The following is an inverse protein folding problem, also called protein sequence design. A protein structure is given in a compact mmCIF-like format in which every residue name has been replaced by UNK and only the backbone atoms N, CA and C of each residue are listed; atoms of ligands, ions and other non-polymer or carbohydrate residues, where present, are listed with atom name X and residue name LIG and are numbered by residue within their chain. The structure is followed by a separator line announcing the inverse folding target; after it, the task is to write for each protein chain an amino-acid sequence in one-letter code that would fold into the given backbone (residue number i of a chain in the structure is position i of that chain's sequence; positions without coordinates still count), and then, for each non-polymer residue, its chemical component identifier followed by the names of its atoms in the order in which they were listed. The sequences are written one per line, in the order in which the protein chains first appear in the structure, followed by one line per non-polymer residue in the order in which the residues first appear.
data_IF_513309364175
#
_entry.id   IF_513309364175
#
_cell.length_a   1.000
_cell.length_b   1.000
_cell.length_c   1.000
_cell.angle_alpha   90.00
_cell.angle_beta   90.00
_cell.angle_gamma   90.00
#
_symmetry.space_group_name_H-M   'P 1'
#
loop_
_entity.id
_entity.type
_entity.pdbx_description
1 polymer ?
#
# COMPACT_ATOMS: atom_id res chain seq x y z
N UNK A 1 29.08 -11.67 -29.69
CA UNK A 1 29.08 -11.04 -28.61
C UNK A 1 29.81 -12.43 -27.65
N UNK A 2 30.05 -12.21 -26.50
CA UNK A 2 30.49 -12.80 -25.28
C UNK A 2 29.25 -13.64 -24.86
N UNK A 3 29.60 -14.91 -24.17
CA UNK A 3 28.23 -15.35 -23.88
C UNK A 3 27.58 -14.90 -22.63
N UNK A 4 28.59 -14.05 -21.60
CA UNK A 4 28.43 -13.42 -20.82
C UNK A 4 26.99 -12.51 -21.16
N UNK A 5 27.54 -11.58 -21.91
CA UNK A 5 26.76 -10.49 -22.34
C UNK A 5 25.42 -10.97 -23.10
N UNK A 6 25.16 -12.47 -23.58
CA UNK A 6 24.37 -12.85 -24.00
C UNK A 6 23.15 -12.62 -23.17
N UNK A 7 23.92 -13.73 -22.07
CA UNK A 7 23.11 -14.15 -20.85
C UNK A 7 22.59 -12.94 -19.80
N UNK A 8 23.26 -11.93 -19.71
CA UNK A 8 22.62 -10.82 -18.94
C UNK A 8 21.67 -9.92 -19.52
N UNK A 9 21.73 -9.99 -21.44
CA UNK A 9 21.12 -9.52 -21.77
C UNK A 9 19.40 -10.04 -22.42
N UNK A 10 19.19 -11.35 -22.35
CA UNK A 10 18.42 -12.21 -21.99
C UNK A 10 17.67 -12.30 -20.56
N UNK A 11 18.03 -12.57 -19.24
CA UNK A 11 18.05 -12.17 -18.04
C UNK A 11 17.04 -10.94 -18.23
N UNK A 12 18.01 -9.52 -18.71
CA UNK A 12 17.11 -8.00 -18.35
C UNK A 12 15.74 -8.45 -19.69
N UNK A 13 15.95 -8.91 -20.93
CA UNK A 13 14.69 -8.66 -21.35
C UNK A 13 13.50 -10.11 -20.82
N UNK A 14 13.55 -10.76 -20.28
CA UNK A 14 13.28 -11.99 -18.85
C UNK A 14 12.29 -11.25 -17.71
N UNK A 15 13.59 -10.26 -17.35
CA UNK A 15 12.63 -9.70 -15.80
C UNK A 15 11.35 -8.70 -16.22
N UNK A 16 11.85 -8.24 -17.81
CA UNK A 16 11.09 -6.65 -18.00
C UNK A 16 9.67 -7.39 -18.82
N UNK A 17 9.65 -8.71 -19.35
CA UNK A 17 8.72 -8.89 -19.97
C UNK A 17 7.46 -9.84 -18.77
N UNK A 18 8.69 -10.31 -18.00
CA UNK A 18 7.87 -10.89 -16.60
C UNK A 18 7.31 -9.52 -15.74
N UNK A 19 7.43 -8.56 -15.35
CA UNK A 19 7.06 -7.41 -15.10
C UNK A 19 5.67 -6.75 -15.79
N UNK A 20 6.13 -6.60 -17.36
CA UNK A 20 5.01 -6.45 -17.88
C UNK A 20 3.51 -7.49 -18.03
N UNK A 21 3.97 -8.75 -17.92
CA UNK A 21 2.93 -9.46 -17.62
C UNK A 21 2.09 -9.00 -16.22
N UNK A 22 3.44 -9.47 -15.42
CA UNK A 22 2.64 -9.18 -14.16
C UNK A 22 1.69 -7.97 -13.51
N UNK A 23 2.10 -6.74 -14.41
CA UNK A 23 1.17 -5.93 -14.67
C UNK A 23 -0.12 -5.54 -15.13
N UNK A 24 -0.11 -6.18 -16.26
CA UNK A 24 -1.37 -6.81 -16.67
C UNK A 24 -2.45 -7.75 -16.28
N UNK A 25 -1.69 -8.66 -15.28
CA UNK A 25 -2.69 -9.98 -14.64
C UNK A 25 -3.34 -8.93 -13.43
N UNK A 26 -2.11 -8.19 -12.69
CA UNK A 26 -2.72 -7.27 -11.62
C UNK A 26 -3.94 -6.12 -11.95
N UNK A 27 -3.56 -5.36 -13.12
CA UNK A 27 -4.46 -4.70 -13.24
C UNK A 27 -5.92 -5.44 -13.84
N UNK A 28 -5.80 -6.54 -14.53
CA UNK A 28 -6.85 -7.35 -14.82
C UNK A 28 -7.77 -7.97 -13.37
N UNK A 29 -7.29 -7.88 -12.36
CA UNK A 29 -7.19 -8.69 -11.31
C UNK A 29 -8.01 -7.56 -10.69
N UNK A 30 -7.02 -6.18 -9.87
CA UNK A 30 -7.34 -5.79 -8.81
C UNK A 30 -7.91 -4.31 -9.33
N UNK A 31 -8.10 -3.68 -10.29
CA UNK A 31 -8.27 -2.62 -10.93
C UNK A 31 -9.89 -2.06 -10.63
N UNK A 32 -10.48 -3.20 -10.80
CA UNK A 32 -12.57 -3.08 -10.66
C UNK A 32 -12.32 -2.85 -9.44
N UNK A 33 -12.05 -4.17 -8.57
CA UNK A 33 -12.17 -3.87 -7.31
C UNK A 33 -12.09 -2.15 -6.46
N UNK A 34 -10.19 -1.74 -6.93
CA UNK A 34 -10.39 -0.88 -6.27
C UNK A 34 -11.38 0.39 -6.28
N UNK A 35 -11.19 0.35 -8.08
CA UNK A 35 -12.40 1.67 -8.23
C UNK A 35 -13.71 1.18 -7.52
N UNK A 36 -14.37 0.00 -7.32
CA UNK A 36 -15.50 0.15 -6.19
C UNK A 36 -15.50 0.12 -4.86
N UNK A 37 -14.08 -0.14 -4.18
CA UNK A 37 -13.70 0.16 -2.67
C UNK A 37 -13.98 1.80 -2.99
N UNK A 38 -12.92 2.02 -3.90
CA UNK A 38 -12.93 3.89 -3.89
C UNK A 38 -13.98 4.62 -3.90
N UNK A 39 -15.05 3.89 -4.74
CA UNK A 39 -16.35 4.86 -5.22
C UNK A 39 -17.35 4.39 -3.45
N UNK A 40 -17.44 3.15 -2.77
CA UNK A 40 -18.11 3.17 -1.85
C UNK A 40 -17.47 3.97 -0.35
N UNK A 41 -16.00 4.22 -0.37
CA UNK A 41 -15.53 5.08 0.70
C UNK A 41 -15.95 6.16 0.50
N UNK A 42 -15.98 6.75 -0.99
CA UNK A 42 -16.76 8.44 -1.09
C UNK A 42 -17.96 8.20 -1.06
N UNK A 43 -18.59 7.20 -1.19
CA UNK A 43 -20.23 7.70 -0.55
C UNK A 43 -20.32 7.31 0.54
N UNK A 44 -19.08 6.25 1.52
CA UNK A 44 -19.59 6.55 3.40
C UNK A 44 -19.26 7.88 3.47
N UNK A 45 -17.99 8.58 2.92
CA UNK A 45 -17.61 9.91 3.41
C UNK A 45 -18.62 10.98 2.97
N UNK A 46 -19.33 11.27 1.98
CA UNK A 46 -20.36 11.38 1.76
C UNK A 46 -21.49 11.53 2.57
N UNK A 47 -21.94 10.57 2.71
CA UNK A 47 -23.21 10.03 3.71
C UNK A 47 -22.89 10.73 5.10
N UNK A 48 -21.55 10.24 5.62
CA UNK A 48 -20.79 10.94 7.11
C UNK A 48 -20.87 12.79 7.14
N UNK A 49 -20.41 12.75 5.93
CA UNK A 49 -20.25 14.63 5.93
C UNK A 49 -21.63 15.23 6.19
N UNK A 50 -22.54 14.66 4.96
CA UNK A 50 -23.96 15.28 5.09
C UNK A 50 -24.85 14.73 6.34
N UNK A 51 -24.97 13.70 6.95
CA UNK A 51 -25.34 13.16 8.00
C UNK A 51 -25.11 14.08 9.80
N UNK A 52 -24.19 14.24 9.59
CA UNK A 52 -23.18 15.10 10.64
C UNK A 52 -23.17 16.49 10.43
N UNK A 53 -23.32 17.12 9.58
CA UNK A 53 -23.24 18.67 8.58
C UNK A 53 -22.16 18.95 9.22
N UNK A 54 -20.67 18.04 9.07
CA UNK A 54 -19.20 18.32 8.83
C UNK A 54 -18.90 19.08 7.96
N UNK A 55 -18.09 20.21 7.90
CA UNK A 55 -17.17 20.84 6.74
C UNK A 55 -16.16 20.23 6.23
N UNK A 56 -16.20 20.31 5.36
CA UNK A 56 -14.93 19.86 4.04
C UNK A 56 -13.56 20.19 5.18
N UNK A 57 -13.44 21.21 5.79
CA UNK A 57 -11.74 21.15 6.20
C UNK A 57 -12.03 20.24 7.85
N UNK A 58 -13.59 20.77 8.44
CA UNK A 58 -12.88 19.71 10.11
C UNK A 58 -12.80 18.16 9.24
N UNK A 59 -13.80 17.62 8.31
CA UNK A 59 -13.21 16.50 7.95
C UNK A 59 -12.00 15.76 7.46
N UNK A 60 -11.03 16.51 6.80
CA UNK A 60 -9.46 16.60 6.22
C UNK A 60 -8.76 16.47 7.85
N UNK A 61 -9.54 17.35 8.70
CA UNK A 61 -9.00 17.21 10.14
C UNK A 61 -8.83 16.24 10.73
N UNK A 62 -9.78 15.61 10.75
CA UNK A 62 -10.55 14.23 11.47
C UNK A 62 -9.72 13.44 10.50
N UNK A 63 -9.73 13.00 9.34
CA UNK A 63 -9.28 11.97 8.51
C UNK A 63 -7.60 12.17 9.08
N UNK A 64 -7.06 13.36 8.90
CA UNK A 64 -5.11 13.41 9.54
C UNK A 64 -5.23 12.42 10.57
N UNK A 65 -5.88 13.10 12.05
CA UNK A 65 -6.49 12.74 13.06
C UNK A 65 -5.99 11.03 13.55
N UNK A 66 -7.18 10.82 12.49
CA UNK A 66 -7.87 9.10 12.56
C UNK A 66 -6.17 7.98 11.54
N UNK A 67 -5.42 8.67 10.62
CA UNK A 67 -4.71 8.17 9.95
C UNK A 67 -3.11 8.44 10.97
N UNK A 68 -3.26 9.61 11.89
CA UNK A 68 -2.03 9.44 12.89
C UNK A 68 -2.02 8.65 13.66
N UNK A 69 -3.51 8.00 14.24
CA UNK A 69 -3.66 7.68 15.68
C UNK A 69 -3.91 5.96 15.04
N UNK A 70 -3.73 5.66 13.77
CA UNK A 70 -3.49 4.13 13.37
C UNK A 70 -2.01 3.40 13.85
N UNK A 71 -0.78 3.52 14.25
CA UNK A 71 -0.01 3.05 14.66
C UNK A 71 -0.01 2.76 16.14
N UNK A 72 -0.59 3.67 16.92
CA UNK A 72 -1.23 3.82 18.34
C UNK A 72 -2.54 2.76 18.46
N UNK A 73 -3.52 2.40 17.66
CA UNK A 73 -4.41 1.49 17.96
C UNK A 73 -3.83 0.08 17.78
N UNK A 74 -2.64 -0.12 17.70
CA UNK A 74 -1.86 -1.84 17.71
C UNK A 74 -1.53 -1.83 19.05
N UNK A 75 -1.16 -0.74 19.62
CA UNK A 75 -0.49 -1.09 20.88
C UNK A 75 0.71 0.30 21.19
N UNK A 76 1.79 -0.06 22.02
CA UNK A 76 3.01 0.36 22.23
C UNK A 76 4.05 -0.59 21.49
N UNK A 77 4.05 -0.21 20.31
CA UNK A 77 5.12 -0.55 19.29
C UNK A 77 6.39 -0.76 19.21
N UNK A 78 6.72 0.12 19.64
CA UNK A 78 8.08 0.79 20.51
C UNK A 78 8.65 0.19 21.68
N UNK A 79 7.68 -0.84 22.54
CA UNK A 79 8.70 -1.15 23.82
C UNK A 79 9.28 -2.94 23.02
N UNK A 80 10.35 -2.90 24.21
CA UNK A 80 11.14 -3.98 23.85
C UNK A 80 10.95 -5.23 22.62
N UNK A 81 9.36 -5.77 22.97
CA UNK A 81 8.98 -6.96 21.76
C UNK A 81 8.59 -6.33 20.50
N UNK A 82 7.75 -5.33 20.74
CA UNK A 82 8.02 -4.53 19.41
C UNK A 82 8.98 -4.18 18.35
N UNK A 83 9.66 -3.05 19.46
CA UNK A 83 11.65 -3.40 18.55
C UNK A 83 12.13 -4.40 18.45
N UNK A 84 12.09 -5.64 18.86
CA UNK A 84 12.55 -6.71 18.51
C UNK A 84 11.90 -7.68 17.24
N UNK A 85 10.65 -7.47 17.17
CA UNK A 85 10.35 -7.76 16.31
C UNK A 85 10.66 -7.06 14.51
N UNK A 86 10.55 -5.67 15.07
CA UNK A 86 10.68 -4.62 14.06
C UNK A 86 12.33 -4.73 13.26
N UNK A 87 13.22 -4.91 14.55
CA UNK A 87 14.78 -5.53 14.15
C UNK A 87 14.62 -6.68 13.30
N UNK A 88 13.74 -7.75 13.37
CA UNK A 88 13.67 -8.93 13.01
C UNK A 88 13.06 -8.92 11.06
N UNK A 89 12.39 -8.14 10.99
CA UNK A 89 11.54 -7.74 9.91
C UNK A 89 12.48 -6.82 8.94
N UNK A 90 13.45 -5.80 9.66
CA UNK A 90 14.57 -5.10 8.91
C UNK A 90 15.84 -6.55 8.47
N UNK A 91 16.39 -7.22 9.03
CA UNK A 91 17.81 -8.09 9.01
C UNK A 91 16.80 -8.97 8.32
N UNK A 92 15.37 -9.54 8.12
CA UNK A 92 14.95 -10.09 7.34
C UNK A 92 14.29 -10.24 5.79
N UNK A 93 14.69 -8.35 5.56
CA UNK A 93 14.24 -7.53 4.17
C UNK A 93 12.59 -7.58 3.77
N UNK A 94 11.84 -7.91 4.90
CA UNK A 94 10.46 -8.09 4.83
C UNK A 94 10.15 -6.60 4.69
N UNK A 95 10.73 -6.11 5.64
CA UNK A 95 9.81 -4.63 6.24
C UNK A 95 11.08 -3.52 5.77
N UNK A 96 11.34 -2.68 4.57
CA UNK A 96 12.14 -2.50 4.29
C UNK A 96 11.63 -1.29 3.16
#
# INVERSE_FOLDING_TARGET
MKRQNIRTLSLIVCTLTYLVIGAAVFDALESDHEMQQRALVSKVRKSLIDKYNISSTDYRVLESIIIRSLPHRAGHQWKFGGAFYFATTVITTIGN
#
